data_IF_856316579533
#
_entry.id   IF_856316579533
#
_cell.length_a   1.000
_cell.length_b   1.000
_cell.length_c   1.000
_cell.angle_alpha   90.00
_cell.angle_beta   90.00
_cell.angle_gamma   90.00
#
_symmetry.space_group_name_H-M   'P 1'
#
loop_
_entity.id
_entity.type
_entity.pdbx_description
1 polymer ?
#
# COMPACT_ATOMS: atom_id res chain seq x y z
N UNK A 1 14.39 1.92 -1.58
CA UNK A 1 13.35 1.70 -3.27
C UNK A 1 12.50 0.25 -3.03
N UNK A 2 12.43 -0.47 -2.54
CA UNK A 2 10.84 -1.43 -2.37
C UNK A 2 9.96 -1.20 -2.35
N UNK A 3 9.74 -0.03 -1.02
CA UNK A 3 8.32 0.01 -0.45
C UNK A 3 8.00 1.65 -1.26
N UNK A 4 8.68 2.26 -2.47
CA UNK A 4 8.29 3.46 -3.51
C UNK A 4 8.09 2.36 -4.42
N UNK A 5 8.20 1.41 -5.03
CA UNK A 5 7.79 0.40 -5.79
C UNK A 5 5.78 -0.05 -5.23
N UNK A 6 5.91 -0.53 -4.26
CA UNK A 6 5.04 -0.98 -3.65
C UNK A 6 3.76 0.34 -3.57
N UNK A 7 4.19 1.56 -3.15
CA UNK A 7 3.20 2.60 -3.40
C UNK A 7 2.96 2.49 -4.92
N UNK A 8 4.05 2.65 -5.68
CA UNK A 8 3.44 3.03 -6.93
C UNK A 8 2.78 2.12 -8.00
N UNK A 9 2.77 0.82 -7.78
CA UNK A 9 2.19 -0.43 -8.33
C UNK A 9 0.90 -0.25 -7.42
N UNK A 10 0.02 0.24 -6.35
CA UNK A 10 -1.23 0.59 -5.27
C UNK A 10 -1.21 1.66 -6.37
N UNK A 11 -0.59 2.78 -6.90
CA UNK A 11 -1.37 3.73 -7.81
C UNK A 11 -1.91 3.58 -8.77
N UNK A 12 -0.96 2.16 -9.72
CA UNK A 12 -1.07 1.93 -10.65
C UNK A 12 -2.20 1.22 -11.05
N UNK A 13 -2.50 -0.01 -9.76
CA UNK A 13 -3.88 -1.07 -9.63
C UNK A 13 -5.40 0.25 -10.04
N UNK A 14 -5.50 1.32 -9.19
CA UNK A 14 -6.53 2.18 -8.94
C UNK A 14 -6.70 2.95 -9.94
N UNK A 15 -5.48 3.16 -11.10
CA UNK A 15 -5.89 3.63 -12.42
C UNK A 15 -6.38 3.03 -13.72
N UNK A 16 -6.25 1.55 -13.43
CA UNK A 16 -6.84 0.38 -14.33
C UNK A 16 -8.59 0.42 -14.56
N UNK A 17 -8.94 0.76 -13.45
CA UNK A 17 -10.35 0.46 -13.15
C UNK A 17 -11.00 1.35 -14.29
N UNK A 18 -11.48 0.69 -15.16
CA UNK A 18 -12.22 1.45 -15.99
C UNK A 18 -13.61 2.38 -15.60
N UNK A 19 -13.16 3.70 -16.00
CA UNK A 19 -14.67 4.80 -16.06
C UNK A 19 -15.95 4.39 -16.27
N UNK A 20 -16.34 3.54 -16.55
CA UNK A 20 -17.99 3.26 -16.90
C UNK A 20 -18.92 3.21 -15.86
N UNK A 21 -18.57 3.50 -14.89
CA UNK A 21 -19.81 4.13 -13.97
C UNK A 21 -19.54 4.45 -12.93
N UNK A 22 -19.63 6.45 -12.66
CA UNK A 22 -19.67 7.42 -11.98
C UNK A 22 -19.27 7.19 -10.03
N UNK A 23 -18.01 6.39 -10.47
CA UNK A 23 -17.35 6.18 -8.66
C UNK A 23 -16.10 6.31 -8.78
N UNK A 24 -15.53 7.11 -9.61
CA UNK A 24 -14.38 7.44 -9.43
C UNK A 24 -13.64 8.52 -8.39
N UNK A 25 -14.73 9.20 -7.93
CA UNK A 25 -14.12 9.77 -6.81
C UNK A 25 -14.20 9.23 -5.59
N UNK A 26 -15.14 8.35 -5.18
CA UNK A 26 -14.91 7.27 -4.18
C UNK A 26 -13.69 6.32 -4.16
N UNK A 27 -13.70 6.00 -5.49
CA UNK A 27 -12.38 5.21 -5.58
C UNK A 27 -10.73 5.85 -5.50
N UNK A 28 -10.52 7.24 -5.27
CA UNK A 28 -9.76 8.15 -5.40
C UNK A 28 -9.88 8.28 -4.21
N UNK A 29 -10.71 8.46 -3.36
CA UNK A 29 -10.78 8.72 -1.72
C UNK A 29 -10.23 7.39 -1.00
N UNK A 30 -10.56 6.28 -1.55
CA UNK A 30 -9.84 4.87 -1.27
C UNK A 30 -8.63 4.53 -1.20
N UNK A 31 -7.62 5.23 -2.27
CA UNK A 31 -6.73 5.16 -2.89
C UNK A 31 -5.94 5.69 -1.86
N UNK A 32 -6.28 6.97 -1.66
CA UNK A 32 -5.49 8.15 -1.14
C UNK A 32 -5.63 7.48 0.15
N UNK A 33 -6.22 7.22 1.06
CA UNK A 33 -6.72 6.34 2.44
C UNK A 33 -5.59 5.16 2.36
N UNK A 34 -5.63 4.37 1.57
CA UNK A 34 -4.42 3.30 1.42
C UNK A 34 -3.49 3.37 1.51
N UNK A 35 -3.14 4.29 0.47
CA UNK A 35 -1.58 5.05 0.79
C UNK A 35 -1.19 5.69 1.44
N UNK A 36 -2.22 6.46 2.30
CA UNK A 36 -1.78 7.25 3.60
C UNK A 36 -1.41 6.51 4.96
N UNK A 37 -2.50 4.74 4.85
CA UNK A 37 -2.41 4.07 5.89
C UNK A 37 -0.90 3.88 6.02
N UNK A 38 -0.55 3.22 4.38
CA UNK A 38 0.45 2.07 4.43
C UNK A 38 1.74 3.05 5.15
N UNK A 39 1.44 4.56 4.10
CA UNK A 39 3.07 5.00 4.88
C UNK A 39 2.78 4.81 6.32
N UNK A 40 1.55 5.78 6.50
CA UNK A 40 1.47 5.52 8.80
C UNK A 40 2.22 4.39 9.14
N UNK A 41 1.94 3.66 8.64
CA UNK A 41 2.45 1.56 8.91
C UNK A 41 3.45 1.50 8.78
N UNK A 42 4.38 1.69 7.93
CA UNK A 42 5.77 1.92 7.87
C UNK A 42 6.23 3.15 8.92
N UNK A 43 5.86 3.98 8.79
CA UNK A 43 6.30 5.16 10.00
C UNK A 43 6.70 4.77 11.15
N UNK A 44 5.37 4.03 11.91
CA UNK A 44 5.18 3.30 12.99
C UNK A 44 5.87 2.57 13.29
N UNK A 45 6.20 0.92 12.49
CA UNK A 45 7.28 0.12 12.16
C UNK A 45 8.18 0.67 12.24
N UNK A 46 9.32 1.66 11.58
CA UNK A 46 10.15 2.35 11.62
C UNK A 46 10.74 3.13 13.23
N UNK A 47 9.69 3.75 13.91
CA UNK A 47 9.46 4.32 14.93
C UNK A 47 9.95 3.18 16.08
N UNK A 48 9.03 2.17 16.05
CA UNK A 48 9.21 0.99 17.02
C UNK A 48 10.39 0.12 16.89
N UNK A 49 10.89 0.28 15.32
CA UNK A 49 12.55 0.07 15.30
C UNK A 49 13.74 0.42 15.71
N UNK A 50 13.23 2.12 15.59
CA UNK A 50 14.37 2.72 16.05
C UNK A 50 14.37 3.03 17.97
N UNK A 51 12.95 2.58 18.43
CA UNK A 51 12.99 2.64 19.90
C UNK A 51 13.63 1.26 20.44
N UNK A 52 14.24 0.11 19.88
CA UNK A 52 14.33 -0.66 19.93
C UNK A 52 13.43 -2.04 20.49
N UNK A 53 12.24 -1.78 20.16
CA UNK A 53 11.01 -2.58 20.67
C UNK A 53 10.52 -3.59 19.66
N UNK A 54 11.43 -3.74 18.58
CA UNK A 54 11.09 -4.66 17.59
C UNK A 54 12.60 -4.46 16.53
N UNK A 55 13.32 -5.57 16.31
CA UNK A 55 14.55 -5.88 15.65
C UNK A 55 14.00 -4.63 14.44
N UNK A 56 15.52 -4.05 13.97
CA UNK A 56 15.61 -2.72 12.75
C UNK A 56 15.44 -3.84 11.45
N UNK A 57 15.90 -5.15 11.64
CA UNK A 57 15.53 -5.80 10.42
C UNK A 57 13.79 -6.14 10.01
N UNK A 58 13.22 -6.36 11.00
CA UNK A 58 11.84 -6.88 11.20
C UNK A 58 11.07 -5.40 10.99
N UNK A 59 11.63 -4.59 11.39
CA UNK A 59 11.01 -2.85 10.89
C UNK A 59 10.94 -2.52 9.69
N UNK A 60 12.12 -3.03 9.26
CA UNK A 60 12.48 -2.25 7.70
C UNK A 60 12.03 -3.28 6.37
N UNK A 61 11.97 -4.52 6.71
CA UNK A 61 11.12 -5.76 5.72
C UNK A 61 10.08 -5.64 5.94
N UNK A 62 9.16 -5.70 7.05
CA UNK A 62 7.64 -5.94 6.82
C UNK A 62 6.99 -5.18 6.20
N UNK A 63 7.20 -3.57 6.22
CA UNK A 63 6.67 -2.86 5.65
C UNK A 63 6.44 -2.35 4.41
N UNK A 64 7.54 -2.88 3.57
CA UNK A 64 7.71 -2.88 2.17
C UNK A 64 6.80 -4.34 1.65
N UNK A 65 7.07 -5.30 1.93
CA UNK A 65 6.47 -6.75 2.33
C UNK A 65 5.27 -6.56 1.89
N UNK A 66 3.83 -6.15 3.31
CA UNK A 66 3.10 -5.96 3.29
C UNK A 66 2.42 -5.43 2.38
N UNK A 67 2.84 -3.70 2.47
CA UNK A 67 2.76 -3.30 0.46
C UNK A 67 2.70 -3.76 -0.57
N UNK A 68 3.97 -4.70 -0.67
CA UNK A 68 3.73 -5.41 -2.09
C UNK A 68 2.24 -6.27 -2.41
N UNK A 69 2.31 -7.37 -1.42
CA UNK A 69 1.58 -8.19 -0.49
C UNK A 69 0.12 -7.69 -1.23
N UNK A 70 -0.40 -6.54 -0.30
CA UNK A 70 -1.77 -5.65 -0.77
C UNK A 70 -1.73 -5.45 -1.98
N UNK A 71 -1.07 -5.11 -2.53
CA UNK A 71 -1.04 -4.30 -3.91
C UNK A 71 -1.29 -5.04 -4.47
N UNK A 72 -0.62 -6.62 -4.40
CA UNK A 72 -1.34 -7.85 -5.66
C UNK A 72 -2.25 -8.25 -5.09
N UNK A 73 -3.01 -8.30 -4.15
CA UNK A 73 -4.18 -8.77 -3.79
C UNK A 73 -5.24 -7.65 -4.47
N UNK A 74 -5.21 -6.17 -4.50
CA UNK A 74 -5.64 -5.96 -4.95
C UNK A 74 -5.70 -5.80 -6.60
N UNK A 75 -4.75 -5.98 -6.98
CA UNK A 75 -4.85 -6.25 -8.90
C UNK A 75 -5.79 -7.37 -9.42
N UNK A 76 -5.28 -8.52 -7.96
CA UNK A 76 -5.94 -9.99 -8.01
C UNK A 76 -7.06 -9.83 -8.17
N UNK A 77 -8.06 -8.89 -7.17
CA UNK A 77 -8.97 -9.48 -7.04
C UNK A 77 -9.98 -8.21 -7.99
N UNK A 78 -9.20 -7.33 -8.63
CA UNK A 78 -9.70 -6.65 -9.60
C UNK A 78 -9.90 -7.11 -11.08
N UNK A 79 -8.80 -7.98 -11.25
CA UNK A 79 -9.08 -8.86 -12.31
C UNK A 79 -10.29 -9.88 -12.33
N UNK A 80 -10.31 -10.65 -11.27
CA UNK A 80 -11.54 -11.63 -10.82
C UNK A 80 -12.95 -11.01 -10.86
N UNK A 81 -12.68 -9.53 -10.72
CA UNK A 81 -13.89 -8.77 -10.21
C UNK A 81 -15.19 -8.45 -11.30
#
# INVERSE_FOLDING_TARGET
PLFLVGMLLIGASFTMRHVRFGGTGQALIVSVIFGFGLYYVRNFAQILGETGQIPILFAAYAPPLATILLAMGIILHMEDG
#
